data_IF_302912014016
#
_entry.id   IF_302912014016
#
_cell.length_a   1.000
_cell.length_b   1.000
_cell.length_c   1.000
_cell.angle_alpha   90.00
_cell.angle_beta   90.00
_cell.angle_gamma   90.00
#
_symmetry.space_group_name_H-M   'P 1'
#
loop_
_entity.id
_entity.type
_entity.pdbx_description
1 polymer ?
#
# COMPACT_ATOMS: atom_id res chain seq x y z
N UNK A 1 19.06 33.20 54.55
CA UNK A 1 19.37 32.02 53.97
C UNK A 1 18.40 31.03 53.82
N UNK A 2 17.55 31.65 52.62
CA UNK A 2 16.87 30.26 52.96
C UNK A 2 16.95 29.52 51.62
N UNK A 3 16.86 28.16 51.92
CA UNK A 3 17.23 26.73 51.70
C UNK A 3 15.91 26.47 50.96
N UNK A 4 16.11 26.34 49.66
CA UNK A 4 15.32 25.76 48.45
C UNK A 4 14.81 24.18 48.95
N UNK A 5 13.82 23.62 48.84
CA UNK A 5 13.39 22.55 48.86
C UNK A 5 13.80 21.69 47.67
N UNK A 6 14.27 20.08 47.77
CA UNK A 6 14.85 19.83 46.99
C UNK A 6 13.53 19.62 45.61
N UNK A 7 13.43 19.68 44.31
CA UNK A 7 12.86 19.58 43.46
C UNK A 7 12.83 18.23 43.50
N UNK A 8 11.16 18.02 43.60
CA UNK A 8 10.54 16.43 43.53
C UNK A 8 10.85 15.80 41.76
N UNK A 9 11.33 14.91 41.63
CA UNK A 9 11.58 13.97 40.39
C UNK A 9 10.27 14.14 39.44
N UNK A 10 10.16 14.55 38.57
CA UNK A 10 8.82 14.07 37.46
C UNK A 10 8.64 12.88 37.12
N UNK A 11 7.39 12.28 37.87
CA UNK A 11 6.49 11.35 37.52
C UNK A 11 6.91 10.63 36.30
N UNK A 12 7.73 9.63 36.50
CA UNK A 12 8.26 8.88 34.87
C UNK A 12 7.26 8.83 34.17
N UNK A 13 7.18 9.39 33.24
CA UNK A 13 6.62 9.03 31.75
C UNK A 13 6.76 7.34 31.53
N UNK A 14 5.38 6.68 31.68
CA UNK A 14 5.57 4.86 31.16
C UNK A 14 6.64 5.46 29.91
N UNK A 15 7.25 4.48 29.61
CA UNK A 15 8.04 4.27 28.54
C UNK A 15 6.80 3.28 28.14
N UNK A 16 6.94 3.49 26.43
CA UNK A 16 6.26 2.10 25.68
C UNK A 16 6.50 0.98 26.18
N UNK A 17 8.38 0.91 26.64
CA UNK A 17 8.51 -0.64 26.40
C UNK A 17 7.75 -1.34 27.79
N UNK A 18 7.43 -0.86 28.59
CA UNK A 18 6.19 -1.73 29.79
C UNK A 18 4.95 -1.90 29.29
N UNK A 19 5.17 -1.72 27.71
CA UNK A 19 3.69 -2.51 26.90
C UNK A 19 4.08 -3.53 26.30
N UNK A 20 5.26 -4.19 26.50
CA UNK A 20 5.90 -5.07 25.32
C UNK A 20 6.10 -6.34 26.26
N UNK A 21 5.79 -6.97 27.41
CA UNK A 21 6.90 -8.05 27.80
C UNK A 21 5.74 -9.22 28.67
N UNK A 22 4.46 -8.23 28.74
CA UNK A 22 2.79 -9.19 29.77
C UNK A 22 1.82 -9.13 28.83
N UNK A 23 1.92 -8.72 27.43
CA UNK A 23 0.39 -8.59 26.66
C UNK A 23 -0.02 -10.46 26.93
N UNK A 24 -0.93 -10.12 26.89
CA UNK A 24 -1.83 -11.64 26.94
C UNK A 24 -1.82 -12.00 25.36
N UNK A 25 -1.47 -13.51 25.42
CA UNK A 25 -1.55 -13.83 24.13
C UNK A 25 -2.70 -14.02 23.25
N UNK A 26 -4.00 -13.88 23.66
CA UNK A 26 -4.65 -13.27 22.93
C UNK A 26 -5.05 -12.02 22.66
N UNK A 27 -4.66 -10.60 22.91
CA UNK A 27 -4.20 -9.57 22.18
C UNK A 27 -3.46 -9.36 21.00
N UNK A 28 -1.85 -10.48 21.64
CA UNK A 28 -0.67 -10.22 20.72
C UNK A 28 -1.28 -10.82 19.31
N UNK A 29 -2.40 -12.41 19.39
CA UNK A 29 -2.39 -12.49 18.60
C UNK A 29 -3.46 -11.99 17.72
N UNK A 30 -4.47 -10.83 18.32
CA UNK A 30 -5.50 -10.05 17.62
C UNK A 30 -4.98 -8.85 17.24
N UNK A 31 -3.56 -7.99 17.56
CA UNK A 31 -2.75 -7.34 17.18
C UNK A 31 -1.99 -7.97 15.75
N UNK A 32 -1.98 -8.90 15.67
CA UNK A 32 -1.07 -9.25 14.50
C UNK A 32 -2.40 -9.82 13.27
N UNK A 33 -3.47 -9.98 14.00
CA UNK A 33 -3.97 -10.39 12.86
C UNK A 33 -5.09 -9.12 11.80
N UNK A 34 -4.56 -7.89 12.84
CA UNK A 34 -5.38 -6.68 12.36
C UNK A 34 -3.84 -5.75 11.68
N UNK A 35 -2.74 -6.34 11.89
CA UNK A 35 -1.36 -5.86 11.46
C UNK A 35 -1.58 -6.36 10.12
N UNK A 36 -1.82 -7.56 9.96
CA UNK A 36 -2.08 -8.12 8.62
C UNK A 36 -2.89 -7.55 7.61
N UNK A 37 -3.94 -7.21 7.92
CA UNK A 37 -4.90 -6.60 7.51
C UNK A 37 -4.29 -5.01 6.74
N UNK A 38 -3.80 -4.70 7.80
CA UNK A 38 -3.95 -3.57 7.77
C UNK A 38 -2.64 -3.54 6.35
N UNK A 39 -1.50 -4.43 6.43
CA UNK A 39 -0.61 -4.25 5.84
C UNK A 39 -1.07 -5.07 4.18
N UNK A 40 -2.03 -5.73 3.71
CA UNK A 40 -2.38 -6.17 2.72
C UNK A 40 -2.99 -4.83 2.50
N UNK A 41 -4.10 -4.43 2.85
CA UNK A 41 -4.70 -3.17 1.91
C UNK A 41 -3.74 -1.98 1.95
N UNK A 42 -2.23 -1.47 2.56
CA UNK A 42 -1.93 -0.70 2.51
C UNK A 42 -0.70 -0.98 1.29
N UNK A 43 -0.62 -2.33 0.81
CA UNK A 43 -0.03 -2.69 -0.37
C UNK A 43 -0.48 -2.63 -1.47
N UNK A 44 -2.15 -2.71 -1.25
CA UNK A 44 -2.74 -3.08 -2.66
C UNK A 44 -2.71 -1.36 -2.84
N UNK A 45 -2.84 -0.76 -2.10
CA UNK A 45 -3.59 0.97 -2.06
C UNK A 45 -1.65 1.32 -3.20
N UNK A 46 -0.50 1.01 -2.83
CA UNK A 46 0.78 1.40 -3.07
C UNK A 46 0.92 1.69 -4.70
N UNK A 47 0.21 0.11 -4.68
CA UNK A 47 0.10 -0.55 -6.05
C UNK A 47 -0.27 -0.29 -6.73
N UNK A 48 -1.97 0.18 -6.40
CA UNK A 48 -2.66 1.50 -6.92
C UNK A 48 -2.59 2.96 -7.83
N UNK A 49 -1.56 3.46 -6.63
CA UNK A 49 -0.56 4.55 -6.84
C UNK A 49 0.12 4.77 -7.71
N UNK A 50 0.80 3.86 -7.62
CA UNK A 50 2.26 3.27 -8.43
C UNK A 50 1.66 3.26 -9.91
N UNK A 51 0.47 2.58 -10.26
CA UNK A 51 0.10 2.25 -11.69
C UNK A 51 -0.57 3.25 -12.37
N UNK A 52 -1.13 4.13 -11.51
CA UNK A 52 -1.66 5.89 -11.43
C UNK A 52 -1.12 6.07 -11.98
N UNK A 53 0.00 6.67 -11.51
CA UNK A 53 1.36 7.42 -11.73
C UNK A 53 1.40 6.92 -13.07
N UNK A 54 1.88 6.09 -13.49
CA UNK A 54 2.49 5.39 -14.77
C UNK A 54 1.74 5.84 -15.84
N UNK A 55 0.60 5.44 -15.83
CA UNK A 55 -0.86 5.99 -16.48
C UNK A 55 -0.71 6.81 -16.96
N UNK A 56 -0.79 8.01 -16.11
CA UNK A 56 -1.07 9.76 -16.36
C UNK A 56 0.07 9.82 -17.02
N UNK A 57 1.74 9.30 -16.51
CA UNK A 57 2.71 9.32 -17.04
C UNK A 57 2.72 9.46 -18.43
N UNK A 58 2.54 8.24 -19.32
CA UNK A 58 2.69 7.72 -20.56
C UNK A 58 1.55 8.49 -20.98
N UNK A 59 -0.10 8.92 -20.58
CA UNK A 59 -0.60 9.35 -21.26
C UNK A 59 -0.16 10.83 -21.86
N UNK A 60 0.45 11.12 -21.13
CA UNK A 60 0.67 13.08 -20.82
C UNK A 60 1.94 12.85 -21.85
N UNK A 61 3.03 11.99 -21.55
CA UNK A 61 4.09 11.45 -22.72
C UNK A 61 3.46 11.53 -24.00
N UNK A 62 2.12 10.67 -24.51
CA UNK A 62 1.85 10.65 -25.25
C UNK A 62 1.12 11.99 -26.05
N UNK A 63 0.07 12.10 -25.32
CA UNK A 63 -0.34 13.33 -25.36
C UNK A 63 0.91 14.68 -25.99
N UNK A 64 1.90 14.89 -25.05
CA UNK A 64 2.75 16.06 -25.40
C UNK A 64 3.48 15.57 -26.90
N UNK A 65 4.14 14.37 -27.26
CA UNK A 65 4.43 13.92 -28.34
C UNK A 65 3.98 14.19 -29.91
N UNK A 66 2.58 13.91 -29.23
CA UNK A 66 1.68 14.05 -30.29
C UNK A 66 1.07 15.59 -30.79
N UNK A 67 1.28 16.50 -29.96
CA UNK A 67 1.22 17.98 -29.79
C UNK A 67 2.27 18.38 -30.38
N UNK A 68 3.69 17.89 -29.91
CA UNK A 68 4.67 18.21 -30.53
C UNK A 68 5.12 18.02 -31.93
N UNK A 69 4.28 16.98 -32.28
CA UNK A 69 4.56 16.32 -34.29
C UNK A 69 3.38 16.83 -34.53
N UNK A 70 2.69 17.93 -34.17
CA UNK A 70 1.65 18.91 -35.41
C UNK A 70 0.70 17.95 -35.40
N UNK A 71 0.17 16.87 -35.02
CA UNK A 71 -0.65 16.06 -34.81
C UNK A 71 -2.09 16.42 -34.93
N UNK A 72 -3.06 16.14 -35.49
CA UNK A 72 -4.28 16.81 -35.15
C UNK A 72 -4.94 16.45 -33.44
N UNK A 73 -4.77 17.60 -32.56
CA UNK A 73 -5.18 17.34 -31.21
C UNK A 73 -5.87 16.36 -31.20
N UNK A 74 -7.35 15.85 -31.67
CA UNK A 74 -8.31 14.93 -31.55
C UNK A 74 -8.06 13.29 -31.66
N UNK A 75 -6.74 13.26 -32.65
CA UNK A 75 -5.77 12.18 -33.10
C UNK A 75 -5.42 11.47 -31.67
N UNK A 76 -4.89 12.47 -31.11
CA UNK A 76 -3.39 12.46 -30.22
C UNK A 76 -4.54 12.18 -28.74
N UNK A 77 -5.54 12.70 -28.32
CA UNK A 77 -5.88 12.63 -27.43
C UNK A 77 -6.61 10.90 -27.62
N UNK A 78 -7.13 10.67 -28.44
CA UNK A 78 -7.55 9.50 -28.66
C UNK A 78 -6.46 8.00 -28.37
N UNK A 79 -5.35 8.36 -29.32
CA UNK A 79 -4.25 7.71 -28.81
C UNK A 79 -3.76 7.56 -27.31
N UNK A 80 -3.77 8.82 -26.85
CA UNK A 80 -3.42 8.93 -25.22
C UNK A 80 -4.68 8.46 -24.65
N UNK A 81 -5.31 8.42 -24.78
CA UNK A 81 -6.60 7.72 -24.05
C UNK A 81 -6.49 5.78 -24.06
N UNK A 82 -6.70 5.57 -25.33
CA UNK A 82 -6.45 3.98 -25.58
C UNK A 82 -5.45 3.30 -24.99
N UNK A 83 -3.93 4.10 -25.27
CA UNK A 83 -3.04 3.34 -24.31
C UNK A 83 -3.13 3.45 -23.12
N UNK A 84 -3.22 5.01 -22.17
CA UNK A 84 -3.52 5.01 -20.91
C UNK A 84 -4.33 3.99 -20.54
N UNK A 85 -6.00 3.98 -21.13
CA UNK A 85 -6.88 2.96 -20.63
C UNK A 85 -5.85 1.57 -20.55
N UNK A 86 -5.84 1.01 -21.82
CA UNK A 86 -4.77 -0.15 -22.13
C UNK A 86 -3.66 -0.65 -20.89
N UNK A 87 -2.66 0.70 -20.25
CA UNK A 87 -1.60 0.35 -19.41
C UNK A 87 -2.46 0.25 -18.20
N UNK A 88 -3.55 0.84 -18.07
CA UNK A 88 -3.96 1.09 -16.70
C UNK A 88 -5.00 0.00 -16.12
N UNK A 89 -5.78 -0.91 -17.15
CA UNK A 89 -6.58 -1.88 -17.48
C UNK A 89 -5.38 -2.98 -16.92
N UNK A 90 -4.32 -3.21 -17.69
CA UNK A 90 -3.31 -4.42 -17.59
C UNK A 90 -2.78 -3.80 -16.26
N UNK A 91 -2.27 -3.11 -15.83
CA UNK A 91 -1.94 -2.46 -14.21
C UNK A 91 -2.78 -3.67 -12.98
N UNK A 92 -4.29 -3.40 -13.05
CA UNK A 92 -5.07 -3.83 -12.38
C UNK A 92 -5.40 -4.92 -12.72
N UNK A 93 -5.56 -5.37 -13.60
CA UNK A 93 -5.50 -6.99 -13.71
C UNK A 93 -4.14 -7.80 -13.25
N UNK A 94 -2.90 -7.19 -13.49
CA UNK A 94 -1.71 -7.73 -12.18
C UNK A 94 -2.39 -7.19 -10.97
N UNK A 95 -2.57 -6.32 -10.63
CA UNK A 95 -2.49 -6.04 -8.90
C UNK A 95 -3.56 -7.18 -8.29
N UNK A 96 -4.92 -7.42 -9.45
CA UNK A 96 -5.69 -8.16 -8.87
C UNK A 96 -5.65 -9.89 -9.07
N UNK A 97 -4.46 -10.31 -10.17
CA UNK A 97 -3.72 -11.33 -10.24
C UNK A 97 -3.16 -11.79 -9.07
N UNK A 98 -2.08 -10.80 -8.50
CA UNK A 98 -1.40 -10.79 -7.34
C UNK A 98 -2.22 -11.22 -6.06
N UNK A 99 -2.91 -10.56 -5.75
CA UNK A 99 -4.38 -10.91 -4.85
C UNK A 99 -5.04 -12.50 -5.18
N UNK A 100 -4.99 -12.65 -6.05
CA UNK A 100 -5.73 -14.11 -6.25
C UNK A 100 -5.25 -15.67 -6.25
N UNK A 101 -3.70 -15.11 -6.60
CA UNK A 101 -2.45 -16.04 -6.22
C UNK A 101 -2.31 -16.00 -5.37
N UNK A 102 -2.09 -15.30 -4.09
CA UNK A 102 -1.76 -14.78 -2.69
C UNK A 102 -2.93 -16.15 -1.96
N UNK A 103 -4.52 -15.97 -2.51
CA UNK A 103 -5.88 -16.56 -2.03
C UNK A 103 -5.41 -18.03 -2.47
N UNK A 104 -4.91 -18.52 -3.77
CA UNK A 104 -4.82 -19.84 -4.78
C UNK A 104 -3.80 -21.00 -4.27
N UNK A 105 -2.43 -19.87 -3.71
CA UNK A 105 -1.22 -20.97 -3.05
C UNK A 105 -2.06 -21.05 -1.80
N UNK A 106 -2.97 -20.36 -0.90
CA UNK A 106 -3.37 -20.68 0.45
C UNK A 106 -4.01 -21.99 0.43
N UNK A 107 -5.49 -21.71 -0.74
CA UNK A 107 -6.02 -23.03 -1.28
C UNK A 107 -4.94 -24.11 -1.37
N UNK A 108 -4.67 -24.13 -2.28
CA UNK A 108 -3.95 -25.39 -2.44
C UNK A 108 -2.63 -25.90 -1.94
N UNK A 109 -2.12 -25.04 -0.74
CA UNK A 109 -1.20 -25.71 0.13
C UNK A 109 -1.88 -25.85 1.42
N UNK A 110 -3.35 -26.01 1.87
CA UNK A 110 -4.33 -26.55 2.17
C UNK A 110 -4.98 -27.50 2.20
N UNK A 111 -4.98 -28.16 0.91
CA UNK A 111 -5.35 -29.08 -0.24
C UNK A 111 -4.23 -30.29 0.33
N UNK A 112 -3.15 -29.60 -0.07
CA UNK A 112 -2.00 -30.14 0.07
C UNK A 112 -1.43 -31.10 1.59
N UNK A 113 -2.15 -30.37 2.26
CA UNK A 113 -1.68 -30.67 4.02
C UNK A 113 -2.81 -31.62 4.72
N UNK A 114 -3.82 -31.58 3.86
CA UNK A 114 -4.58 -32.40 4.35
C UNK A 114 -4.61 -34.05 3.75
N UNK A 115 -3.49 -34.49 2.96
CA UNK A 115 -3.22 -35.20 2.35
C UNK A 115 -1.82 -35.32 3.47
#
# INVERSE_FOLDING_TARGET
>A
MMRHPPATPPPAKPTASQLDLDLDPTIEALIEARAVSLAQHQALFWRFRLVTIETLMMGALVLCAGLALHQPAVMVLRAAVMVSAGCFASGLLLIGLTGAFDRGLDHFTRWRRGK
#
